data_IF_046020600867
#
_entry.id   IF_046020600867
#
_cell.length_a   1.000
_cell.length_b   1.000
_cell.length_c   1.000
_cell.angle_alpha   90.00
_cell.angle_beta   90.00
_cell.angle_gamma   90.00
#
_symmetry.space_group_name_H-M   'P 1'
#
loop_
_entity.id
_entity.type
_entity.pdbx_description
1 polymer ?
#
# COMPACT_ATOMS: atom_id res chain seq x y z
N UNK A 1 2.62 17.55 -9.42
CA UNK A 1 2.56 16.84 -8.17
C UNK A 1 1.81 15.96 -7.81
N UNK A 2 1.63 14.84 -7.01
CA UNK A 2 1.28 14.16 -6.66
C UNK A 2 0.42 14.62 -5.36
N UNK A 3 -0.50 13.89 -4.79
CA UNK A 3 -1.29 13.91 -3.65
C UNK A 3 -1.44 12.77 -2.61
N UNK A 4 -0.75 12.88 -1.78
CA UNK A 4 -1.22 11.61 -0.85
C UNK A 4 -1.89 11.90 0.72
N UNK A 5 -3.35 11.45 0.87
CA UNK A 5 -3.48 11.30 1.99
C UNK A 5 -3.64 9.98 2.78
N UNK A 6 -3.53 10.37 4.32
CA UNK A 6 -3.47 8.99 4.98
C UNK A 6 -4.29 9.23 6.17
N UNK A 7 -4.59 8.08 6.96
CA UNK A 7 -5.63 8.55 7.60
C UNK A 7 -5.30 6.77 8.42
N UNK A 8 -5.16 6.61 9.64
CA UNK A 8 -5.57 6.06 10.70
C UNK A 8 -6.65 5.47 11.25
N UNK A 9 -7.61 4.21 11.01
CA UNK A 9 -8.92 4.16 11.92
C UNK A 9 -8.76 2.82 12.48
N UNK A 10 -8.56 3.39 13.90
CA UNK A 10 -8.31 2.35 14.64
C UNK A 10 -9.62 1.80 15.91
N UNK A 11 -10.70 1.16 15.45
CA UNK A 11 -11.61 1.35 16.41
C UNK A 11 -10.97 0.76 18.14
N UNK A 12 -10.84 1.14 19.35
CA UNK A 12 -10.51 0.24 20.32
C UNK A 12 -10.98 1.55 21.66
N UNK A 13 -10.85 0.78 22.63
CA UNK A 13 -11.84 1.47 23.62
C UNK A 13 -10.46 2.35 24.83
N UNK A 14 -10.91 3.08 25.03
CA UNK A 14 -9.67 4.04 26.31
C UNK A 14 -8.64 2.85 26.89
N UNK A 15 -7.39 2.76 26.85
CA UNK A 15 -6.94 1.66 27.38
C UNK A 15 -6.66 0.09 27.19
N UNK A 16 -7.28 -0.28 25.86
CA UNK A 16 -7.35 -1.35 25.61
C UNK A 16 -5.97 -1.28 24.54
N UNK A 17 -5.36 -1.78 24.03
CA UNK A 17 -4.04 -2.10 23.42
C UNK A 17 -4.23 -2.79 22.18
N UNK A 18 -4.43 -2.78 21.03
CA UNK A 18 -4.38 -3.41 19.30
C UNK A 18 -2.82 -4.36 19.32
N UNK A 19 -3.44 -5.49 20.09
CA UNK A 19 -2.12 -6.50 20.16
C UNK A 19 -3.10 -7.21 18.74
N UNK A 20 -2.47 -8.19 18.36
CA UNK A 20 -2.58 -9.60 17.03
C UNK A 20 -3.65 -10.23 17.64
N UNK A 21 -4.54 -10.42 17.02
CA UNK A 21 -5.69 -11.44 16.91
C UNK A 21 -4.80 -12.58 16.71
N UNK A 22 -5.43 -13.04 17.94
CA UNK A 22 -4.72 -14.94 17.52
C UNK A 22 -6.01 -15.70 17.36
N UNK A 23 -5.54 -15.97 16.08
CA UNK A 23 -6.88 -16.35 15.08
C UNK A 23 -6.25 -17.82 14.80
N UNK A 24 -5.77 -18.40 15.91
CA UNK A 24 -5.24 -19.73 15.37
C UNK A 24 -4.43 -20.14 14.22
N UNK A 25 -3.48 -21.13 14.45
CA UNK A 25 -2.79 -21.76 13.05
C UNK A 25 -3.36 -22.00 12.14
N UNK A 26 -4.22 -21.34 11.39
CA UNK A 26 -4.70 -21.59 10.08
C UNK A 26 -3.80 -21.46 9.55
N UNK A 27 -2.71 -22.06 8.58
CA UNK A 27 -2.05 -21.64 7.48
C UNK A 27 -2.65 -20.83 6.98
N UNK A 28 -2.31 -19.74 5.82
CA UNK A 28 -2.94 -19.25 4.71
C UNK A 28 -2.71 -19.63 3.71
N UNK A 29 -3.63 -20.36 3.29
CA UNK A 29 -3.51 -20.86 1.50
C UNK A 29 -3.45 -19.20 0.77
N UNK A 30 -2.30 -19.23 0.83
CA UNK A 30 -1.60 -18.17 -0.41
C UNK A 30 -2.28 -18.96 -1.70
N UNK A 31 -2.78 -17.99 -2.09
CA UNK A 31 -3.64 -18.56 -3.60
C UNK A 31 -2.45 -18.97 -4.49
N UNK A 32 -2.11 -20.43 -4.81
CA UNK A 32 -1.01 -20.92 -5.50
C UNK A 32 -0.40 -20.00 -6.41
N UNK A 33 0.72 -19.56 -6.03
CA UNK A 33 1.42 -18.23 -7.26
C UNK A 33 1.87 -19.51 -8.07
N UNK A 34 1.03 -20.13 -9.28
CA UNK A 34 1.26 -20.63 -10.43
C UNK A 34 2.67 -19.89 -10.71
N UNK A 35 3.97 -20.49 -10.29
CA UNK A 35 4.83 -20.34 -10.99
C UNK A 35 5.38 -20.98 -12.30
N UNK A 36 4.58 -21.49 -12.71
CA UNK A 36 4.42 -21.67 -14.21
C UNK A 36 4.97 -20.69 -15.37
N UNK A 37 5.67 -20.40 -15.30
CA UNK A 37 6.34 -19.82 -16.24
C UNK A 37 6.66 -18.05 -15.76
N UNK A 38 7.61 -17.41 -15.46
CA UNK A 38 8.21 -16.75 -15.28
C UNK A 38 8.79 -16.23 -16.52
N UNK A 39 7.57 -15.71 -17.75
CA UNK A 39 8.07 -14.71 -18.95
C UNK A 39 8.56 -13.50 -18.26
N UNK A 40 10.25 -13.40 -18.45
CA UNK A 40 10.37 -12.38 -18.88
C UNK A 40 10.41 -11.25 -19.60
N UNK A 41 8.82 -11.19 -20.23
CA UNK A 41 8.04 -10.19 -20.47
C UNK A 41 7.85 -8.97 -19.64
N UNK A 42 8.40 -8.26 -18.97
CA UNK A 42 7.46 -7.35 -17.99
C UNK A 42 6.01 -6.68 -18.38
N UNK A 43 5.81 -6.83 -17.85
CA UNK A 43 3.88 -6.55 -17.35
C UNK A 43 3.93 -5.45 -18.61
N UNK A 44 2.83 -5.57 -19.76
CA UNK A 44 2.37 -4.32 -20.11
C UNK A 44 1.70 -2.87 -19.48
N UNK A 45 2.00 -2.17 -19.01
CA UNK A 45 1.16 -1.04 -18.53
C UNK A 45 0.10 -0.75 -19.07
N UNK A 46 -0.54 -0.22 -18.19
CA UNK A 46 -1.76 0.20 -19.02
C UNK A 46 -1.88 0.79 -19.02
N UNK A 47 -2.36 1.53 -20.37
CA UNK A 47 -2.54 2.75 -21.41
C UNK A 47 -4.15 3.28 -20.91
N UNK A 48 -4.71 4.46 -21.56
CA UNK A 48 -5.90 5.30 -21.25
C UNK A 48 -7.02 4.44 -22.67
N UNK A 49 -6.45 3.78 -23.02
CA UNK A 49 -6.87 3.12 -24.13
C UNK A 49 -7.35 1.74 -23.81
N UNK A 50 -6.53 0.89 -23.24
CA UNK A 50 -6.64 -0.49 -22.93
C UNK A 50 -7.09 -0.82 -21.50
N UNK A 51 -6.98 0.23 -21.04
CA UNK A 51 -7.87 0.26 -19.33
C UNK A 51 -9.30 0.02 -19.09
N UNK A 52 -9.53 -0.97 -18.65
CA UNK A 52 -11.20 -0.94 -18.56
C UNK A 52 -11.81 -1.23 -16.70
N UNK A 53 -12.56 -0.69 -16.35
CA UNK A 53 -13.42 -0.89 -15.28
C UNK A 53 -13.28 -2.80 -15.02
N UNK A 54 -12.90 -2.79 -13.71
CA UNK A 54 -12.43 -4.47 -13.50
C UNK A 54 -11.02 -4.85 -13.55
N UNK A 55 -10.21 -4.30 -14.59
CA UNK A 55 -9.21 -4.32 -14.88
C UNK A 55 -8.33 -4.64 -13.54
N UNK A 56 -7.68 -6.42 -13.38
CA UNK A 56 -7.05 -5.86 -11.79
C UNK A 56 -5.23 -5.59 -12.11
N UNK A 57 -4.90 -5.26 -11.36
CA UNK A 57 -3.57 -4.31 -11.09
C UNK A 57 -2.69 -5.65 -10.32
N UNK A 58 -1.30 -4.55 -10.77
CA UNK A 58 -0.28 -5.61 -10.50
C UNK A 58 -0.68 -5.95 -8.97
N UNK A 59 -0.03 -7.21 -8.68
CA UNK A 59 -0.04 -8.07 -7.27
C UNK A 59 1.51 -7.88 -6.75
N UNK A 60 1.73 -7.33 -5.53
CA UNK A 60 2.66 -6.89 -4.53
C UNK A 60 2.65 -7.78 -3.21
N UNK A 61 3.55 -8.41 -3.05
CA UNK A 61 3.41 -9.42 -1.95
C UNK A 61 5.07 -8.96 -0.90
N UNK A 62 4.53 -8.37 0.20
CA UNK A 62 5.61 -7.07 1.30
C UNK A 62 5.59 -8.19 2.23
N UNK A 63 7.26 -8.89 2.30
CA UNK A 63 7.34 -9.53 4.01
C UNK A 63 7.92 -8.00 4.69
N UNK A 64 7.72 -8.32 6.09
CA UNK A 64 8.13 -6.91 7.10
C UNK A 64 9.62 -7.83 8.00
N UNK A 65 10.30 -7.54 8.32
CA UNK A 65 11.23 -8.00 9.40
C UNK A 65 11.91 -6.73 10.33
N UNK A 66 11.93 -7.31 11.64
CA UNK A 66 12.34 -6.08 12.39
C UNK A 66 13.70 -4.98 11.39
N UNK A 67 14.38 -5.77 11.18
CA UNK A 67 15.42 -5.13 10.75
C UNK A 67 14.89 -3.93 9.00
N UNK A 68 14.73 -4.03 8.89
CA UNK A 68 13.42 -3.71 7.91
C UNK A 68 13.17 -2.51 7.84
N UNK A 69 11.52 -2.70 9.24
CA UNK A 69 11.03 -1.85 9.98
C UNK A 69 12.47 -0.27 10.43
N UNK A 70 13.45 -1.16 10.97
CA UNK A 70 14.13 -0.42 11.94
C UNK A 70 15.11 0.25 11.00
N UNK A 71 15.14 -0.10 9.71
CA UNK A 71 16.34 0.46 8.44
C UNK A 71 15.80 1.75 7.79
N UNK A 72 14.60 1.73 7.70
CA UNK A 72 13.32 2.63 7.34
C UNK A 72 13.10 3.68 8.14
N UNK A 73 13.08 3.65 8.99
CA UNK A 73 13.13 4.16 10.39
C UNK A 73 14.41 4.87 10.99
N UNK A 74 15.29 4.59 10.64
CA UNK A 74 16.96 4.94 11.08
C UNK A 74 17.06 6.51 10.93
N UNK A 75 16.59 7.12 11.71
CA UNK A 75 17.49 8.55 11.44
C UNK A 75 18.82 9.15 11.98
N UNK A 76 19.53 7.79 12.33
CA UNK A 76 21.13 7.95 12.52
C UNK A 76 21.93 8.04 11.41
N UNK A 77 21.15 7.57 10.14
CA UNK A 77 21.68 7.61 8.98
C UNK A 77 21.74 9.30 8.34
N UNK A 78 20.88 10.01 9.33
CA UNK A 78 21.06 11.64 8.91
C UNK A 78 21.17 12.46 9.81
N UNK A 79 21.99 11.74 11.04
CA UNK A 79 23.14 12.31 11.54
C UNK A 79 22.31 12.79 12.96
N UNK A 80 21.07 12.01 13.52
CA UNK A 80 20.09 12.38 14.35
C UNK A 80 20.05 11.39 15.12
N UNK A 81 19.99 11.51 16.26
CA UNK A 81 19.44 10.27 17.37
C UNK A 81 18.17 9.75 17.01
N UNK A 82 17.74 8.41 16.71
CA UNK A 82 16.64 8.43 17.11
C UNK A 82 15.28 8.37 18.33
N UNK A 83 14.59 9.26 18.52
CA UNK A 83 13.91 9.23 19.35
C UNK A 83 13.06 8.11 19.66
N UNK A 84 12.24 7.97 20.96
CA UNK A 84 11.87 6.73 21.47
C UNK A 84 10.34 6.73 20.27
N UNK A 85 9.94 6.29 19.60
CA UNK A 85 8.67 5.59 19.05
C UNK A 85 8.07 4.80 19.00
N UNK A 86 6.82 4.37 17.96
CA UNK A 86 6.23 3.00 17.70
C UNK A 86 6.82 2.02 17.25
N UNK A 87 7.96 2.74 16.16
CA UNK A 87 8.38 1.82 15.01
C UNK A 87 10.04 0.71 15.33
N UNK A 88 10.49 2.12 16.14
CA UNK A 88 11.70 1.23 16.58
C UNK A 88 12.12 1.02 17.81
N UNK A 89 11.37 1.53 19.18
CA UNK A 89 11.43 1.59 20.19
C UNK A 89 10.68 0.52 20.95
N UNK A 90 10.95 -0.77 20.75
CA UNK A 90 10.60 -1.83 21.16
C UNK A 90 9.56 -1.42 23.04
N UNK A 91 10.28 -1.14 23.81
CA UNK A 91 9.67 -0.86 25.24
C UNK A 91 8.75 0.08 25.05
N UNK A 92 9.05 1.75 24.11
CA UNK A 92 8.32 2.45 24.07
C UNK A 92 6.83 2.06 23.10
N UNK A 93 6.91 0.96 22.54
CA UNK A 93 6.00 0.80 21.41
C UNK A 93 5.05 -0.69 22.43
N UNK A 94 5.54 -1.24 23.25
CA UNK A 94 4.84 -2.32 23.96
C UNK A 94 4.01 -1.32 25.26
N UNK A 95 4.35 -0.37 25.43
CA UNK A 95 4.07 0.57 26.50
C UNK A 95 2.89 1.58 25.80
N UNK A 96 2.63 1.46 24.69
CA UNK A 96 1.48 2.04 23.77
C UNK A 96 0.54 1.19 23.13
N UNK A 97 -0.26 1.97 22.46
CA UNK A 97 -1.18 1.13 22.25
C UNK A 97 -1.59 -0.11 20.83
N UNK A 98 -0.02 0.14 20.20
CA UNK A 98 0.24 -0.75 19.50
C UNK A 98 0.66 -2.70 20.54
N UNK A 99 0.99 -2.19 21.30
CA UNK A 99 1.54 -3.02 22.52
C UNK A 99 2.78 -3.68 21.58
N UNK A 100 3.64 -3.14 20.99
CA UNK A 100 4.71 -3.69 20.16
C UNK A 100 5.14 -2.97 19.00
N UNK A 101 6.14 -2.93 18.14
CA UNK A 101 6.06 -2.33 16.73
C UNK A 101 5.61 -3.00 16.06
N UNK A 102 5.21 -1.47 15.18
CA UNK A 102 4.71 -1.30 13.37
C UNK A 102 5.26 -0.81 12.59
N UNK A 103 5.56 -1.33 11.33
CA UNK A 103 5.75 -0.16 10.02
C UNK A 103 4.93 1.12 10.34
N UNK A 104 5.78 1.84 9.32
CA UNK A 104 5.11 3.88 9.62
C UNK A 104 4.04 3.37 8.22
N UNK A 105 3.12 3.96 8.41
CA UNK A 105 1.85 4.67 7.82
C UNK A 105 2.44 4.49 6.18
N UNK A 106 3.47 5.99 5.83
CA UNK A 106 4.06 5.84 5.09
C UNK A 106 4.87 5.35 3.75
N UNK A 107 5.58 4.23 4.72
CA UNK A 107 5.83 3.08 4.54
C UNK A 107 5.01 1.92 3.69
N UNK A 108 3.88 1.95 4.75
CA UNK A 108 2.39 1.26 4.13
C UNK A 108 1.99 1.67 2.69
N UNK A 109 1.97 2.82 2.85
CA UNK A 109 1.50 3.75 1.58
C UNK A 109 2.67 3.50 -0.07
N UNK A 110 3.71 3.36 0.45
CA UNK A 110 5.11 2.95 -0.69
C UNK A 110 4.38 2.15 -1.32
N UNK A 111 3.97 1.27 -0.56
CA UNK A 111 3.69 -0.24 -1.50
C UNK A 111 2.54 -0.35 -2.41
N UNK A 112 1.79 0.81 -1.48
CA UNK A 112 0.46 0.87 -2.57
C UNK A 112 1.00 2.21 -4.07
N UNK A 113 1.30 2.30 -3.62
CA UNK A 113 2.29 3.62 -5.01
C UNK A 113 2.85 2.47 -5.48
N UNK A 114 3.86 1.53 -5.64
CA UNK A 114 4.75 0.38 -6.23
C UNK A 114 3.43 -0.53 -7.00
N UNK A 115 2.48 -0.87 -6.29
CA UNK A 115 1.45 -1.68 -7.17
C UNK A 115 0.68 -0.84 -8.44
N UNK A 116 0.57 0.61 -8.25
CA UNK A 116 0.62 1.47 -9.37
C UNK A 116 1.55 1.27 -10.53
N UNK A 117 2.42 2.09 -9.44
CA UNK A 117 3.77 2.29 -10.64
C UNK A 117 4.23 1.15 -11.70
N UNK A 118 3.58 -0.51 -10.58
CA UNK A 118 3.81 -1.27 -11.62
C UNK A 118 2.49 -1.87 -12.85
N UNK A 119 1.53 -1.14 -12.84
CA UNK A 119 0.40 -1.28 -13.15
C UNK A 119 0.34 -0.15 -14.22
N UNK A 120 0.38 1.06 -14.15
CA UNK A 120 0.46 2.49 -15.06
C UNK A 120 1.98 2.62 -15.39
N UNK A 121 2.06 3.86 -16.63
CA UNK A 121 2.99 4.82 -16.72
C UNK A 121 3.49 5.56 -14.99
N UNK A 122 4.71 5.90 -14.79
CA UNK A 122 4.96 6.45 -13.52
C UNK A 122 4.04 7.73 -13.61
N UNK A 123 4.26 8.25 -14.79
CA UNK A 123 3.68 9.92 -15.04
C UNK A 123 2.25 9.82 -14.36
N UNK A 124 1.55 8.68 -14.52
CA UNK A 124 0.23 8.58 -14.89
C UNK A 124 -0.17 9.19 -13.36
N UNK A 125 0.38 8.81 -12.46
CA UNK A 125 0.28 9.11 -10.80
C UNK A 125 1.30 10.07 -10.73
N UNK A 126 2.23 10.64 -10.40
CA UNK A 126 3.07 11.67 -10.70
C UNK A 126 2.81 12.99 -10.86
N UNK A 127 1.92 12.93 -12.03
CA UNK A 127 1.38 13.67 -12.37
C UNK A 127 0.08 14.33 -12.35
N UNK A 128 -0.47 14.42 -11.65
CA UNK A 128 -1.64 14.79 -10.99
C UNK A 128 -2.40 13.68 -10.52
N UNK A 129 -1.91 12.73 -9.87
CA UNK A 129 -2.59 11.89 -9.12
C UNK A 129 -2.76 12.20 -7.87
N UNK A 130 -3.37 10.91 -7.26
CA UNK A 130 -3.98 11.56 -5.95
C UNK A 130 -4.22 9.95 -5.31
N UNK A 131 -3.31 9.84 -4.05
CA UNK A 131 -3.82 8.43 -3.45
C UNK A 131 -3.89 8.52 -1.82
N UNK A 132 -4.92 8.20 -1.57
CA UNK A 132 -5.90 8.12 -0.30
C UNK A 132 -5.85 6.73 0.25
N UNK A 133 -5.39 6.68 1.47
CA UNK A 133 -4.63 5.25 2.44
C UNK A 133 -5.18 5.59 3.30
N UNK A 134 -6.00 4.41 3.93
CA UNK A 134 -6.62 4.25 5.27
C UNK A 134 -5.99 2.99 6.04
N UNK A 135 -4.85 3.19 7.16
CA UNK A 135 -4.60 1.79 7.39
C UNK A 135 -5.85 1.50 8.64
N UNK A 136 -5.52 0.20 8.65
CA UNK A 136 -6.66 -0.61 9.46
C UNK A 136 -6.33 -1.11 10.38
N UNK A 137 -5.25 -2.34 9.87
CA UNK A 137 -4.99 -2.95 11.22
C UNK A 137 -3.20 -3.21 10.85
N UNK A 138 -2.48 -3.19 12.02
CA UNK A 138 -1.13 -2.74 11.77
C UNK A 138 -0.05 -3.66 10.90
N UNK A 139 0.33 -3.38 10.54
CA UNK A 139 1.40 -4.18 9.75
C UNK A 139 2.53 -4.57 10.59
N UNK A 140 3.11 -5.45 10.98
CA UNK A 140 4.09 -5.72 11.74
C UNK A 140 5.53 -6.35 11.29
N UNK A 141 6.31 -6.29 11.91
CA UNK A 141 7.60 -7.73 11.57
C UNK A 141 6.73 -9.08 11.37
N UNK A 142 7.18 -9.55 10.68
CA UNK A 142 6.84 -11.19 10.51
C UNK A 142 5.53 -10.72 9.75
N UNK A 143 5.15 -10.17 9.36
CA UNK A 143 3.55 -10.22 8.72
C UNK A 143 4.51 -9.96 7.04
N UNK A 144 3.44 -10.76 6.57
CA UNK A 144 3.46 -10.54 4.93
C UNK A 144 2.00 -10.42 4.69
N UNK A 145 2.27 -8.93 3.44
CA UNK A 145 1.00 -8.48 2.97
C UNK A 145 1.02 -8.46 1.82
N UNK A 146 -0.28 -8.78 1.22
CA UNK A 146 -0.01 -8.89 -0.16
C UNK A 146 -1.08 -7.84 -0.72
N UNK A 147 -0.82 -6.80 -1.70
CA UNK A 147 -1.43 -5.43 -2.04
C UNK A 147 -1.81 -6.08 -3.74
N UNK A 148 -2.82 -5.47 -3.54
CA UNK A 148 -3.85 -6.44 -4.58
C UNK A 148 -4.49 -5.48 -5.19
N UNK A 149 -5.24 -4.61 -6.35
CA UNK A 149 -6.31 -4.06 -6.59
C UNK A 149 -7.01 -3.87 -8.19
N UNK A 150 -8.22 -2.86 -8.20
CA UNK A 150 -8.53 -3.19 -9.28
C UNK A 150 -8.91 -1.82 -10.13
N UNK A 151 -9.30 -1.84 -11.04
CA UNK A 151 -9.89 -0.48 -11.44
C UNK A 151 -11.64 0.02 -11.29
N UNK A 152 -11.83 0.90 -10.52
CA UNK A 152 -12.72 1.20 -10.37
C UNK A 152 -13.83 2.05 -10.84
N UNK A 153 -13.20 2.86 -11.72
CA UNK A 153 -13.86 4.20 -13.13
C UNK A 153 -12.85 4.83 -13.61
N UNK A 154 -13.36 4.73 -14.74
CA UNK A 154 -12.84 5.70 -15.97
C UNK A 154 -13.77 6.58 -16.66
N UNK A 155 -13.01 7.78 -17.13
CA UNK A 155 -13.65 9.00 -17.30
C UNK A 155 -12.55 9.76 -18.04
N UNK A 156 -13.13 10.13 -19.71
CA UNK A 156 -12.22 10.87 -20.59
C UNK A 156 -12.12 12.46 -19.95
N UNK A 157 -10.96 13.08 -20.38
CA UNK A 157 -10.71 14.82 -19.84
C UNK A 157 -12.17 15.27 -20.21
N UNK A 158 -12.73 16.37 -20.09
CA UNK A 158 -13.30 17.27 -20.59
C UNK A 158 -12.91 17.99 -21.80
N UNK A 159 -13.31 18.19 -22.87
CA UNK A 159 -13.11 18.61 -24.27
C UNK A 159 -12.12 20.14 -24.34
N UNK A 160 -12.54 20.70 -23.12
CA UNK A 160 -12.13 21.41 -22.84
C UNK A 160 -11.08 21.72 -22.79
N UNK A 161 -10.23 20.90 -22.50
CA UNK A 161 -8.72 20.48 -21.79
C UNK A 161 -8.00 19.80 -23.24
N UNK A 162 -7.76 21.69 -24.34
CA UNK A 162 -6.65 21.31 -25.58
C UNK A 162 -5.37 20.51 -25.57
N UNK A 163 -5.22 20.18 -24.27
CA UNK A 163 -3.35 19.67 -24.48
C UNK A 163 -2.85 18.42 -24.26
N UNK A 164 -4.22 17.63 -23.62
CA UNK A 164 -3.85 16.13 -23.08
C UNK A 164 -4.91 15.45 -23.91
N UNK A 165 -5.27 14.50 -24.65
CA UNK A 165 -5.62 13.28 -24.85
C UNK A 165 -5.54 12.43 -23.43
N UNK A 166 -6.34 12.12 -23.39
CA UNK A 166 -6.82 11.19 -22.22
C UNK A 166 -7.64 10.75 -21.23
N UNK A 167 -7.30 10.61 -20.13
CA UNK A 167 -8.60 10.54 -19.18
C UNK A 167 -7.87 10.49 -17.37
N UNK A 168 -9.10 10.48 -16.46
CA UNK A 168 -8.64 9.80 -15.34
C UNK A 168 -9.31 8.56 -14.63
N UNK A 169 -8.43 7.45 -14.13
CA UNK A 169 -8.83 6.23 -14.07
C UNK A 169 -8.79 6.77 -12.38
N UNK A 170 -9.75 5.55 -11.92
CA UNK A 170 -9.81 5.28 -10.38
C UNK A 170 -9.86 4.07 -10.00
N UNK A 171 -8.94 3.96 -8.80
CA UNK A 171 -8.46 2.18 -8.83
C UNK A 171 -8.30 2.16 -7.42
N UNK A 172 -8.96 0.68 -6.76
CA UNK A 172 -8.72 0.46 -5.29
C UNK A 172 -7.97 -0.68 -5.20
N UNK A 173 -6.89 -0.30 -4.07
CA UNK A 173 -5.68 -1.24 -3.45
C UNK A 173 -6.01 -1.47 -2.24
N UNK A 174 -5.86 -2.93 -1.46
CA UNK A 174 -6.58 -3.45 -0.33
C UNK A 174 -4.77 -4.24 -0.40
N UNK A 175 -4.37 -4.19 1.13
CA UNK A 175 -3.43 -4.78 1.85
C UNK A 175 -4.25 -5.91 2.92
N UNK A 176 -4.01 -7.45 2.41
CA UNK A 176 -4.54 -8.34 3.28
C UNK A 176 -2.97 -9.00 3.62
N UNK A 177 -3.09 -9.00 4.60
CA UNK A 177 -1.85 -10.11 5.58
C UNK A 177 -1.94 -11.41 5.05
N UNK A 178 -1.38 -12.12 5.76
CA UNK A 178 -0.75 -14.01 5.84
C UNK A 178 -2.64 -14.82 6.64
N UNK A 179 -2.71 -13.63 7.79
CA UNK A 179 -3.92 -14.31 8.35
C UNK A 179 -4.88 -13.20 7.77
N UNK A 180 -5.36 -13.05 6.64
CA UNK A 180 -6.77 -12.59 5.99
C UNK A 180 -6.90 -11.00 6.71
N UNK A 181 -6.37 -10.39 7.27
CA UNK A 181 -6.36 -9.08 8.17
C UNK A 181 -6.36 -8.25 7.02
N UNK A 182 -7.24 -7.30 6.81
CA UNK A 182 -7.28 -6.30 6.21
C UNK A 182 -6.49 -4.91 7.00
N UNK A 183 -5.31 -5.46 6.01
CA UNK A 183 -4.15 -4.22 6.93
C UNK A 183 -4.45 -2.26 6.18
N UNK A 184 -4.68 -2.43 4.86
CA UNK A 184 -4.84 -0.71 4.40
C UNK A 184 -5.95 -0.67 3.16
N UNK A 185 -6.48 0.35 3.28
CA UNK A 185 -7.52 -0.08 1.90
C UNK A 185 -7.00 1.65 1.22
N UNK A 186 -6.81 1.55 0.35
CA UNK A 186 -6.37 2.66 -0.44
C UNK A 186 -7.74 3.05 -2.02
N UNK A 187 -7.77 4.31 -2.37
CA UNK A 187 -8.45 4.80 -3.37
C UNK A 187 -7.33 5.60 -4.00
N UNK A 188 -6.85 5.25 -5.38
CA UNK A 188 -5.92 6.14 -6.31
C UNK A 188 -6.48 7.00 -7.22
N UNK A 189 -6.14 7.98 -7.94
CA UNK A 189 -6.67 8.97 -8.98
C UNK A 189 -5.23 8.92 -9.59
N UNK A 190 -5.67 8.56 -11.12
CA UNK A 190 -4.50 8.33 -11.99
C UNK A 190 -4.98 9.43 -13.22
N UNK A 191 -3.59 10.10 -13.55
CA UNK A 191 -4.04 11.17 -15.02
C UNK A 191 -3.33 10.57 -15.92
N UNK A 192 -3.84 9.29 -17.13
CA UNK A 192 -3.58 8.54 -17.71
C UNK A 192 -3.34 9.47 -19.36
N UNK A 193 -2.36 9.41 -19.87
CA UNK A 193 -1.91 9.99 -21.48
C UNK A 193 -3.17 9.17 -21.81
N UNK A 194 -3.29 9.72 -23.36
CA UNK A 194 -3.81 8.15 -24.72
C UNK A 194 -2.33 7.38 -25.12
#
# INVERSE_FOLDING_TARGET
VAEYDYTCIFEYAQGQKLLPRDRGSAKPSLPANDTAGVSERRPRLLSFDSVSVGNRLATLAVSESREIINLKNDFRLAGRPNPSNIHTDEEFARENMFGGTVNAGPATMSYVDQVLALSFPLRAFYEGGRLLMRAIEPFRAGDTVTFQGEVTGKRAHPPTSSLVKGGIVECRVKGINQRGDLVCLSDATLVLPD
#
